data_IF_102620408674
#
_entry.id   IF_102620408674
#
_cell.length_a   1.000
_cell.length_b   1.000
_cell.length_c   1.000
_cell.angle_alpha   90.00
_cell.angle_beta   90.00
_cell.angle_gamma   90.00
#
_symmetry.space_group_name_H-M   'P 1'
#
loop_
_entity.id
_entity.type
_entity.pdbx_description
1 polymer ?
#
# COMPACT_ATOMS: atom_id res chain seq x y z
N UNK A 1 14.42 -2.51 -12.31
CA UNK A 1 15.28 -3.30 -11.99
C UNK A 1 14.43 -4.91 -11.90
N UNK A 2 15.16 -5.98 -12.93
CA UNK A 2 14.62 -7.27 -12.42
C UNK A 2 14.55 -8.16 -10.91
N UNK A 3 14.12 -8.31 -10.63
CA UNK A 3 13.94 -8.74 -9.17
C UNK A 3 12.76 -10.24 -8.71
N UNK A 4 13.76 -11.35 -8.09
CA UNK A 4 12.95 -12.23 -7.75
C UNK A 4 11.92 -12.01 -6.99
N UNK A 5 10.77 -12.47 -6.90
CA UNK A 5 9.69 -12.44 -5.67
C UNK A 5 9.06 -13.62 -5.15
N UNK A 6 8.88 -13.63 -3.97
CA UNK A 6 7.12 -14.46 -3.78
C UNK A 6 6.66 -13.34 -3.30
N UNK A 7 5.18 -13.09 -3.94
CA UNK A 7 3.79 -12.49 -3.91
C UNK A 7 3.23 -13.13 -3.00
N UNK A 8 2.03 -12.45 -1.97
CA UNK A 8 1.30 -13.12 -1.37
C UNK A 8 0.75 -14.02 -1.88
N UNK A 9 0.39 -14.99 -1.46
CA UNK A 9 -0.04 -16.66 -1.90
C UNK A 9 0.16 -17.43 -2.95
N UNK A 10 1.49 -16.31 -3.23
CA UNK A 10 2.37 -17.53 -4.32
C UNK A 10 3.35 -18.25 -3.41
N UNK A 11 4.06 -19.64 -4.70
CA UNK A 11 4.67 -20.77 -3.72
C UNK A 11 6.38 -20.67 -4.16
N UNK A 12 5.79 -20.35 -5.36
CA UNK A 12 7.42 -20.13 -6.21
C UNK A 12 8.31 -19.19 -6.60
N UNK A 13 9.78 -18.41 -6.51
CA UNK A 13 10.02 -17.32 -6.96
C UNK A 13 9.59 -17.18 -8.62
N UNK A 14 9.26 -15.86 -8.56
CA UNK A 14 9.35 -15.39 -10.06
C UNK A 14 10.08 -13.91 -10.24
N UNK A 15 10.76 -14.02 -11.40
CA UNK A 15 11.03 -12.65 -11.88
C UNK A 15 10.34 -11.63 -12.18
N UNK A 16 10.12 -10.59 -11.68
CA UNK A 16 9.36 -9.29 -11.54
C UNK A 16 10.40 -8.27 -12.64
N UNK A 17 9.53 -7.35 -13.06
CA UNK A 17 10.32 -5.88 -13.34
C UNK A 17 9.83 -4.97 -12.07
N UNK A 18 10.32 -4.46 -11.19
CA UNK A 18 10.57 -3.78 -10.00
C UNK A 18 11.10 -2.29 -9.99
N UNK A 19 10.07 -1.40 -9.84
CA UNK A 19 10.82 0.09 -9.99
C UNK A 19 10.23 0.97 -8.96
N UNK A 20 10.95 1.52 -8.07
CA UNK A 20 10.59 2.76 -6.70
C UNK A 20 10.37 3.92 -7.74
N UNK A 21 9.08 4.28 -7.76
CA UNK A 21 8.30 5.52 -7.92
C UNK A 21 7.68 6.38 -6.93
N UNK A 22 8.11 7.25 -7.09
CA UNK A 22 7.72 8.32 -5.65
C UNK A 22 8.07 7.55 -4.54
N UNK A 23 7.12 6.98 -3.79
CA UNK A 23 7.18 6.62 -2.58
C UNK A 23 6.21 5.02 -2.79
N UNK A 24 6.38 4.68 -4.00
CA UNK A 24 5.74 3.40 -4.37
C UNK A 24 6.40 2.18 -4.95
N UNK A 25 6.85 1.07 -4.93
CA UNK A 25 6.97 -0.15 -5.12
C UNK A 25 6.10 -0.52 -6.23
N UNK A 26 6.10 -0.14 -7.72
CA UNK A 26 5.45 -1.04 -8.78
C UNK A 26 6.18 -1.87 -9.20
N UNK A 27 5.09 -2.96 -9.58
CA UNK A 27 6.04 -4.28 -9.95
C UNK A 27 4.88 -4.81 -11.27
N UNK A 28 5.53 -5.04 -12.16
CA UNK A 28 5.71 -4.99 -13.56
C UNK A 28 5.82 -6.79 -13.90
N UNK A 29 5.33 -7.14 -15.16
CA UNK A 29 5.50 -8.97 -15.54
C UNK A 29 6.45 -8.35 -16.11
N UNK A 30 6.86 -7.03 -16.97
CA UNK A 30 8.44 -7.27 -17.99
C UNK A 30 8.02 -5.69 -17.46
N UNK A 31 9.50 -5.40 -18.29
CA UNK A 31 9.77 -3.77 -18.56
C UNK A 31 9.32 -3.39 -19.38
N UNK A 32 8.53 -2.16 -19.51
CA UNK A 32 7.91 -1.43 -19.90
C UNK A 32 6.51 -1.27 -20.56
N UNK A 33 5.83 -2.49 -19.21
CA UNK A 33 4.65 -2.93 -18.83
C UNK A 33 4.09 -2.06 -17.86
N UNK A 34 3.08 -2.01 -17.83
CA UNK A 34 2.47 -1.21 -16.58
C UNK A 34 2.10 -1.91 -15.54
N UNK A 35 2.55 -1.66 -13.97
CA UNK A 35 2.51 -2.34 -12.71
C UNK A 35 1.37 -3.08 -12.64
N UNK A 36 1.16 -4.18 -12.61
CA UNK A 36 -0.43 -4.81 -12.05
C UNK A 36 -0.90 -4.44 -10.67
N UNK A 37 0.69 -3.96 -9.23
CA UNK A 37 0.28 -3.91 -8.53
C UNK A 37 1.35 -3.01 -8.02
N UNK A 38 0.96 -1.97 -6.85
CA UNK A 38 2.21 -1.25 -5.90
C UNK A 38 2.11 -1.16 -4.89
N UNK A 39 2.58 -1.31 -4.06
CA UNK A 39 2.69 -1.16 -3.12
C UNK A 39 3.28 0.18 -2.17
N UNK A 40 3.27 0.86 -1.12
CA UNK A 40 3.39 2.19 -0.68
C UNK A 40 4.43 1.98 0.56
N UNK A 41 5.63 1.87 -0.06
CA UNK A 41 6.19 1.83 0.73
C UNK A 41 6.70 2.52 2.49
N UNK A 42 6.07 3.78 2.69
CA UNK A 42 5.81 4.06 3.73
C UNK A 42 5.40 3.52 4.64
N UNK A 43 4.49 2.62 4.35
CA UNK A 43 3.38 1.75 5.37
C UNK A 43 3.86 0.33 5.20
N UNK A 44 5.14 -0.26 4.61
CA UNK A 44 6.36 -1.29 4.67
C UNK A 44 6.75 -1.16 5.71
N UNK A 45 7.49 -2.52 6.09
CA UNK A 45 8.79 -2.68 7.02
C UNK A 45 9.75 -3.89 6.09
N UNK A 46 10.78 -3.91 5.99
CA UNK A 46 11.77 -4.49 5.47
C UNK A 46 12.98 -4.94 6.17
N UNK A 47 13.45 -6.13 6.11
CA UNK A 47 14.14 -7.04 6.61
C UNK A 47 14.82 -8.10 6.22
N UNK A 48 16.02 -8.82 6.69
CA UNK A 48 16.54 -9.80 5.83
C UNK A 48 15.79 -11.11 6.70
N UNK A 49 15.27 -11.89 5.60
CA UNK A 49 14.19 -12.66 5.88
C UNK A 49 14.58 -13.69 7.02
N UNK A 50 13.76 -14.85 7.63
CA UNK A 50 14.54 -15.81 8.75
C UNK A 50 13.94 -16.87 8.18
N UNK A 51 13.07 -17.12 6.99
CA UNK A 51 12.40 -17.61 6.33
C UNK A 51 13.98 -18.55 5.78
N UNK A 52 14.63 -17.68 5.12
CA UNK A 52 15.86 -18.34 4.12
C UNK A 52 17.09 -17.99 5.19
N UNK A 53 17.31 -18.43 5.98
CA UNK A 53 18.47 -18.45 6.70
C UNK A 53 20.02 -18.39 6.41
N UNK A 54 19.98 -19.23 5.52
CA UNK A 54 21.00 -19.54 4.39
C UNK A 54 21.20 -18.69 3.54
N UNK A 55 20.50 -17.30 3.33
CA UNK A 55 20.18 -16.65 2.09
C UNK A 55 20.21 -14.95 3.19
N UNK A 56 20.67 -14.49 3.31
CA UNK A 56 20.91 -13.08 3.98
C UNK A 56 20.68 -12.23 2.51
N UNK A 57 20.56 -12.30 1.58
CA UNK A 57 20.60 -11.41 0.78
C UNK A 57 18.63 -11.54 0.13
N UNK A 58 17.96 -12.18 0.77
CA UNK A 58 16.63 -12.46 0.84
C UNK A 58 15.76 -11.43 1.66
N UNK A 59 15.08 -10.58 0.86
CA UNK A 59 14.86 -9.43 1.78
C UNK A 59 12.94 -9.77 1.99
N UNK A 60 12.83 -9.69 3.34
CA UNK A 60 11.11 -9.77 3.40
C UNK A 60 10.92 -8.25 4.03
N UNK A 61 9.21 -8.32 2.77
CA UNK A 61 8.54 -6.98 3.28
C UNK A 61 7.35 -7.25 3.62
N UNK A 62 7.13 -7.07 4.81
CA UNK A 62 6.09 -7.03 5.99
C UNK A 62 5.31 -5.97 6.49
N UNK A 63 4.01 -6.11 6.99
CA UNK A 63 3.57 -4.77 7.65
C UNK A 63 3.77 -4.00 8.75
N UNK A 64 3.92 -2.82 8.72
CA UNK A 64 4.30 -2.09 9.89
C UNK A 64 4.05 -1.59 10.78
N UNK A 65 2.69 -1.38 10.54
CA UNK A 65 1.63 -0.58 12.06
C UNK A 65 0.47 -0.62 11.49
N UNK A 66 0.08 -2.04 11.16
CA UNK A 66 -1.16 -2.36 11.20
C UNK A 66 -2.41 -2.65 10.34
N UNK A 67 -1.91 -1.92 9.14
CA UNK A 67 -2.64 -0.92 8.26
C UNK A 67 -3.04 -1.61 7.01
N UNK A 68 -2.02 -2.57 6.68
CA UNK A 68 -1.85 -3.67 5.81
C UNK A 68 -1.61 -4.94 5.93
N UNK A 69 -1.98 -5.80 5.24
CA UNK A 69 -1.71 -7.10 5.52
C UNK A 69 -0.92 -7.58 4.22
N UNK A 70 0.19 -6.77 4.05
CA UNK A 70 1.34 -7.58 3.17
C UNK A 70 2.25 -8.48 3.64
N UNK A 71 2.89 -9.33 2.68
CA UNK A 71 3.77 -10.11 3.13
C UNK A 71 4.02 -10.96 2.24
N UNK A 72 5.35 -10.43 1.44
CA UNK A 72 6.32 -10.94 0.38
C UNK A 72 7.78 -11.12 0.76
N UNK A 73 8.18 -11.73 -0.27
CA UNK A 73 10.08 -11.93 -0.25
C UNK A 73 10.44 -11.45 -1.77
N UNK A 74 11.81 -10.87 -1.58
CA UNK A 74 12.76 -10.28 -2.35
C UNK A 74 13.84 -10.97 -2.31
N UNK A 75 14.17 -11.02 -4.09
CA UNK A 75 16.32 -11.22 -3.57
C UNK A 75 16.52 -11.16 -5.03
N UNK A 76 18.03 -10.57 -5.41
CA UNK A 76 18.51 -11.53 -6.67
C UNK A 76 19.63 -11.71 -7.01
N UNK A 77 20.20 -12.16 -7.78
CA UNK A 77 21.46 -13.22 -7.62
C UNK A 77 22.67 -11.99 -7.85
N UNK A 78 22.49 -10.67 -7.88
CA UNK A 78 23.82 -9.83 -7.92
C UNK A 78 23.50 -8.63 -6.54
N UNK A 79 24.02 -8.80 -5.97
CA UNK A 79 24.63 -8.42 -4.48
C UNK A 79 24.34 -6.95 -4.41
N UNK A 80 24.90 -6.10 -5.49
CA UNK A 80 25.33 -4.96 -5.15
C UNK A 80 23.45 -4.45 -5.83
N UNK A 81 22.73 -5.11 -6.81
CA UNK A 81 20.97 -4.52 -7.05
C UNK A 81 20.64 -4.81 -5.76
N UNK A 82 20.74 -5.91 -4.66
CA UNK A 82 19.83 -5.84 -3.71
C UNK A 82 20.02 -4.87 -2.49
N UNK A 83 21.33 -4.40 -2.73
CA UNK A 83 22.02 -3.85 -1.85
C UNK A 83 21.44 -1.65 -2.21
N UNK A 84 21.45 -2.11 -3.83
CA UNK A 84 21.21 -0.24 -4.31
C UNK A 84 19.60 -0.38 -4.09
N UNK A 85 18.59 -1.30 -4.29
CA UNK A 85 17.74 -1.60 -4.46
C UNK A 85 17.07 -1.08 -2.45
N UNK A 86 17.61 -2.09 -2.02
CA UNK A 86 17.71 -1.74 0.00
C UNK A 86 17.39 -0.43 0.16
N UNK A 87 18.85 0.41 -0.23
CA UNK A 87 19.05 1.90 -0.07
C UNK A 87 17.84 2.94 -1.25
N UNK A 88 17.63 2.51 -1.83
CA UNK A 88 16.36 3.05 -2.77
C UNK A 88 15.14 3.22 -1.90
N UNK A 89 14.79 2.17 -1.71
CA UNK A 89 13.88 1.49 -0.07
C UNK A 89 13.84 2.19 1.04
N UNK A 90 14.77 1.92 1.72
CA UNK A 90 15.06 3.29 2.79
C UNK A 90 15.29 4.82 2.16
N UNK A 91 15.51 5.09 1.30
CA UNK A 91 15.40 6.40 1.00
C UNK A 91 14.17 6.90 0.92
N UNK A 92 13.29 6.29 0.25
CA UNK A 92 12.01 6.42 0.12
C UNK A 92 10.80 6.42 1.22
N UNK A 93 11.34 5.44 2.36
CA UNK A 93 10.71 5.41 3.43
C UNK A 93 10.82 6.67 4.29
N UNK A 94 12.29 7.22 4.09
CA UNK A 94 12.55 8.38 5.22
C UNK A 94 12.11 9.60 4.25
N UNK A 95 12.10 9.79 3.31
CA UNK A 95 11.54 10.83 2.36
C UNK A 95 9.91 11.21 2.79
N UNK A 96 9.70 9.95 2.67
CA UNK A 96 7.98 10.31 2.81
C UNK A 96 7.69 10.73 4.66
N UNK A 97 8.53 9.85 5.28
CA UNK A 97 8.34 10.25 6.66
C UNK A 97 8.24 11.58 7.32
N UNK A 98 9.77 12.14 6.72
CA UNK A 98 10.15 13.44 6.71
C UNK A 98 8.91 14.75 6.41
N UNK A 99 8.89 13.52 5.46
CA UNK A 99 7.30 15.17 4.53
C UNK A 99 6.31 15.23 5.20
N UNK A 100 5.50 13.96 5.58
CA UNK A 100 4.49 14.02 6.45
C UNK A 100 4.52 14.60 7.88
N UNK A 101 5.68 14.60 8.70
CA UNK A 101 5.97 14.87 9.46
C UNK A 101 6.22 16.36 9.73
N UNK A 102 6.88 16.88 8.90
CA UNK A 102 7.23 17.93 8.53
C UNK A 102 6.20 18.93 7.95
N UNK A 103 5.11 18.40 6.97
CA UNK A 103 4.12 18.99 6.68
C UNK A 103 2.42 18.75 7.37
N UNK A 104 2.68 18.20 7.53
CA UNK A 104 1.25 17.25 9.01
C UNK A 104 -0.14 18.24 8.30
N UNK A 105 -0.10 17.93 6.74
CA UNK A 105 -1.43 18.44 5.98
C UNK A 105 -1.79 17.40 5.56
N UNK A 106 -3.11 17.19 6.07
CA UNK A 106 -4.16 15.91 5.38
C UNK A 106 -3.95 16.17 3.78
N UNK A 107 -4.09 14.98 2.91
CA UNK A 107 -4.50 15.23 1.73
C UNK A 107 -5.81 14.71 1.56
N UNK A 108 -6.23 15.00 -0.11
CA UNK A 108 -7.67 14.83 -0.24
C UNK A 108 -7.33 14.25 -1.91
N UNK A 109 -8.05 13.66 -1.93
CA UNK A 109 -8.59 12.80 -3.33
C UNK A 109 -9.77 12.03 -3.57
N UNK A 110 -9.98 12.53 -4.99
CA UNK A 110 -11.48 11.74 -5.46
C UNK A 110 -11.19 10.51 -6.49
N UNK A 111 -11.67 9.46 -6.60
CA UNK A 111 -11.42 8.50 -7.52
C UNK A 111 -12.67 7.66 -7.88
N UNK A 112 -13.06 7.13 -9.07
CA UNK A 112 -13.92 6.06 -9.00
C UNK A 112 -13.24 4.94 -9.14
N UNK A 113 -14.66 4.43 -8.23
CA UNK A 113 -13.89 2.68 -7.08
C UNK A 113 -14.95 2.07 -7.73
N UNK A 114 -14.38 0.88 -8.19
CA UNK A 114 -15.26 -0.34 -8.52
C UNK A 114 -15.81 -1.00 -7.44
N UNK A 115 -16.67 -0.92 -6.89
CA UNK A 115 -17.11 -2.73 -5.64
C UNK A 115 -17.17 -3.76 -5.97
N UNK A 116 -16.98 -4.56 -5.00
CA UNK A 116 -16.81 -5.87 -4.89
C UNK A 116 -18.33 -6.37 -5.91
N UNK A 117 -18.52 -7.52 -6.90
CA UNK A 117 -19.77 -7.82 -7.55
C UNK A 117 -19.31 -7.60 -9.01
N UNK A 118 -19.91 -8.27 -9.88
CA UNK A 118 -19.36 -8.24 -11.24
C UNK A 118 -20.47 -7.51 -12.07
N UNK A 119 -21.85 -7.17 -11.54
CA UNK A 119 -22.59 -6.14 -11.74
C UNK A 119 -22.62 -4.88 -11.10
N UNK A 120 -21.48 -4.45 -10.08
CA UNK A 120 -21.47 -3.07 -9.25
C UNK A 120 -21.12 -1.80 -9.90
N UNK A 121 -21.90 -1.31 -10.08
CA UNK A 121 -21.88 0.25 -11.18
C UNK A 121 -20.63 0.99 -9.93
N UNK A 122 -19.88 2.05 -10.57
CA UNK A 122 -18.66 2.43 -9.99
C UNK A 122 -19.18 3.32 -9.17
N UNK A 123 -18.46 3.75 -7.99
CA UNK A 123 -18.94 4.37 -7.27
C UNK A 123 -17.92 5.47 -7.11
N UNK A 124 -17.75 6.92 -6.49
CA UNK A 124 -17.02 7.87 -6.51
C UNK A 124 -16.29 7.41 -4.85
N UNK A 125 -15.07 7.22 -4.51
CA UNK A 125 -14.69 7.44 -3.27
C UNK A 125 -13.86 8.62 -3.42
N UNK A 126 -14.48 9.84 -1.88
CA UNK A 126 -13.31 10.85 -1.54
C UNK A 126 -12.84 10.57 -0.12
N UNK A 127 -11.54 10.70 -0.24
CA UNK A 127 -10.72 10.84 0.81
C UNK A 127 -10.34 12.22 1.14
N UNK A 128 -10.71 12.30 2.83
CA UNK A 128 -10.85 13.60 3.27
C UNK A 128 -9.93 13.30 4.42
N UNK A 129 -9.89 14.29 5.38
CA UNK A 129 -8.91 14.19 6.71
C UNK A 129 -9.07 13.37 7.48
N UNK A 130 -10.50 12.74 7.48
CA UNK A 130 -10.70 11.49 9.12
C UNK A 130 -11.58 10.62 8.02
N UNK A 131 -12.07 10.54 7.20
CA UNK A 131 -12.85 9.70 6.67
C UNK A 131 -12.67 9.45 4.72
N UNK A 132 -13.45 8.68 4.25
CA UNK A 132 -13.70 8.07 2.64
C UNK A 132 -15.10 8.20 2.78
N UNK A 133 -15.65 9.39 1.80
CA UNK A 133 -17.18 9.08 1.51
C UNK A 133 -17.18 8.22 0.54
N UNK A 134 -18.08 7.87 0.11
CA UNK A 134 -18.63 7.02 -0.87
C UNK A 134 -20.08 7.45 -1.82
N UNK A 135 -19.68 7.97 -2.51
CA UNK A 135 -20.83 8.61 -3.19
C UNK A 135 -20.97 8.03 -4.36
N UNK A 136 -22.79 7.90 -5.02
CA UNK A 136 -23.37 7.36 -5.72
C UNK A 136 -24.31 8.09 -6.40
N UNK A 137 -24.04 8.04 -7.77
CA UNK A 137 -25.23 9.36 -8.61
C UNK A 137 -25.10 10.14 -7.75
N UNK A 138 -24.09 11.65 -7.43
CA UNK A 138 -24.10 12.21 -6.80
C UNK A 138 -24.63 12.40 -5.35
N UNK A 139 -25.08 11.37 -4.88
CA UNK A 139 -25.24 11.21 -3.65
C UNK A 139 -24.61 10.54 -2.65
N UNK A 140 -24.02 10.91 -1.22
CA UNK A 140 -23.42 10.29 -0.25
C UNK A 140 -24.40 9.21 0.05
N UNK A 141 -24.03 7.35 -0.27
CA UNK A 141 -24.57 6.48 0.07
C UNK A 141 -23.86 6.14 1.95
N UNK A 142 -22.77 6.61 1.63
CA UNK A 142 -22.09 5.86 2.89
C UNK A 142 -20.85 6.81 3.61
N UNK A 143 -20.21 6.44 4.89
CA UNK A 143 -19.14 7.47 5.13
C UNK A 143 -18.13 6.42 6.13
N UNK A 144 -16.76 6.45 6.03
CA UNK A 144 -15.82 5.62 6.48
C UNK A 144 -15.21 6.55 7.20
N UNK A 145 -14.98 6.03 8.56
CA UNK A 145 -13.97 6.76 9.38
C UNK A 145 -12.56 6.17 8.87
N UNK A 146 -11.60 7.17 8.97
CA UNK A 146 -9.86 6.41 8.51
C UNK A 146 -9.49 5.74 10.22
N UNK A 147 -10.60 6.30 11.09
CA UNK A 147 -10.11 5.56 12.66
C UNK A 147 -10.59 4.11 12.37
N UNK A 148 -11.92 3.66 11.84
CA UNK A 148 -12.47 2.46 11.99
C UNK A 148 -11.79 1.58 11.03
N UNK A 149 -10.73 1.96 10.29
CA UNK A 149 -9.84 1.05 9.46
C UNK A 149 -9.12 0.45 10.12
N UNK A 150 -9.08 -1.20 9.91
CA UNK A 150 -8.68 -2.11 10.24
C UNK A 150 -7.56 -2.25 9.28
N UNK A 151 -7.57 -3.01 7.55
CA UNK A 151 -6.88 -2.46 7.17
C UNK A 151 -7.13 -2.34 5.34
N UNK A 152 -6.28 -1.55 4.70
CA UNK A 152 -6.08 -1.58 3.63
C UNK A 152 -5.03 -2.40 2.90
N UNK A 153 -5.34 -3.22 1.21
CA UNK A 153 -3.98 -3.57 0.93
C UNK A 153 -4.04 -3.68 -0.51
N UNK A 154 -3.18 -3.52 -1.52
CA UNK A 154 -2.84 -3.84 -2.98
C UNK A 154 -2.83 -5.25 -3.28
N UNK A 155 -3.97 -5.92 -3.51
CA UNK A 155 -4.48 -6.98 -4.21
C UNK A 155 -2.74 -7.10 -5.57
N UNK A 156 -2.27 -8.35 -4.89
CA UNK A 156 -1.21 -9.10 -5.95
C UNK A 156 -1.59 -9.82 -7.16
N UNK A 157 -2.42 -9.62 -7.63
CA UNK A 157 -3.14 -10.75 -9.01
C UNK A 157 -2.84 -9.59 -9.91
N UNK A 158 -2.41 -10.64 -11.48
CA UNK A 158 -2.16 -9.59 -12.78
C UNK A 158 -3.45 -10.08 -13.75
N UNK A 159 -4.35 -10.76 -13.08
CA UNK A 159 -5.56 -10.99 -14.09
C UNK A 159 -6.49 -9.63 -13.48
N UNK A 160 -6.38 -9.26 -12.00
CA UNK A 160 -7.19 -8.24 -11.74
C UNK A 160 -6.24 -7.01 -11.42
N UNK A 161 -5.68 -5.98 -11.92
CA UNK A 161 -4.76 -4.55 -12.08
C UNK A 161 -5.56 -4.17 -10.96
N UNK A 162 -5.07 -2.79 -10.20
CA UNK A 162 -5.15 -1.85 -9.53
C UNK A 162 -6.54 -2.05 -8.82
N UNK A 163 -6.24 -3.35 -8.09
CA UNK A 163 -7.68 -4.08 -7.14
C UNK A 163 -6.34 -4.13 -5.91
N UNK A 164 -7.76 -3.71 -4.78
CA UNK A 164 -7.04 -3.82 -2.99
C UNK A 164 -8.21 -4.28 -2.38
N UNK A 165 -7.96 -5.00 -1.09
CA UNK A 165 -8.83 -5.26 -0.16
C UNK A 165 -8.96 -4.51 0.80
N UNK A 166 -10.02 -4.38 1.73
CA UNK A 166 -10.01 -3.25 2.31
C UNK A 166 -10.73 -3.97 3.25
N UNK A 167 -10.82 -3.57 5.03
CA UNK A 167 -11.53 -4.03 6.15
C UNK A 167 -11.60 -3.27 7.28
N UNK A 168 -12.76 -3.45 8.05
CA UNK A 168 -13.14 -2.25 9.14
C UNK A 168 -13.02 -3.12 10.74
N UNK A 169 -12.58 -2.70 11.52
CA UNK A 169 -12.34 -2.78 12.86
C UNK A 169 -14.11 -3.99 13.15
N UNK A 170 -14.76 -3.38 12.62
CA UNK A 170 -16.40 -3.76 13.02
C UNK A 170 -16.64 -5.08 11.82
N UNK A 171 -16.09 -4.93 10.47
CA UNK A 171 -16.52 -5.54 9.51
C UNK A 171 -16.38 -6.69 9.24
N UNK A 172 -16.92 -8.04 8.64
CA UNK A 172 -16.73 -9.14 7.84
C UNK A 172 -16.56 -9.47 6.67
N UNK A 173 -14.95 -9.66 6.36
CA UNK A 173 -14.33 -10.25 5.29
C UNK A 173 -14.22 -8.98 4.30
N UNK A 174 -13.13 -9.57 4.00
CA UNK A 174 -12.00 -8.36 2.55
C UNK A 174 -12.46 -8.30 1.28
N UNK A 175 -13.71 -7.60 1.27
CA UNK A 175 -14.04 -8.28 -0.56
C UNK A 175 -12.80 -7.13 -1.16
N UNK A 176 -12.72 -7.32 -2.46
CA UNK A 176 -11.47 -6.86 -3.34
C UNK A 176 -12.10 -5.58 -4.37
N UNK A 177 -12.20 -4.28 -3.99
CA UNK A 177 -12.03 -3.26 -5.02
C UNK A 177 -11.48 -2.64 -5.83
N UNK A 178 -12.00 -2.16 -7.15
CA UNK A 178 -10.80 -1.92 -8.00
C UNK A 178 -10.47 -0.35 -8.34
N UNK A 179 -9.59 0.47 -8.68
CA UNK A 179 -9.59 1.57 -9.39
C UNK A 179 -9.72 1.28 -10.82
N UNK A 180 -10.13 2.36 -11.89
CA UNK A 180 -9.74 2.28 -12.95
C UNK A 180 -8.52 2.32 -13.46
N UNK A 181 -7.43 2.82 -12.68
CA UNK A 181 -6.03 2.96 -13.30
C UNK A 181 -4.95 3.02 -12.02
N UNK A 182 -3.83 2.69 -12.35
CA UNK A 182 -2.74 2.09 -11.38
C UNK A 182 -2.79 3.48 -10.53
N UNK A 183 -2.66 4.78 -11.20
CA UNK A 183 -2.77 5.80 -10.97
C UNK A 183 -3.44 6.53 -9.46
N UNK A 184 -4.50 6.51 -10.08
CA UNK A 184 -5.99 6.53 -9.28
C UNK A 184 -5.66 5.53 -7.79
N UNK A 185 -5.40 4.25 -8.10
CA UNK A 185 -5.08 3.44 -6.58
C UNK A 185 -4.02 4.01 -5.71
N UNK A 186 -2.47 4.36 -6.61
CA UNK A 186 -1.54 4.72 -5.87
C UNK A 186 -2.17 6.00 -4.94
N UNK A 187 -2.60 7.14 -5.97
CA UNK A 187 -3.12 8.36 -5.26
C UNK A 187 -4.46 8.32 -4.09
N UNK A 188 -4.90 7.12 -4.10
CA UNK A 188 -6.20 6.89 -2.93
C UNK A 188 -5.47 6.40 -1.95
N UNK A 189 -4.67 5.18 -2.39
CA UNK A 189 -3.91 4.82 -1.17
C UNK A 189 -2.89 5.75 -0.15
N UNK A 190 -2.16 6.57 -0.97
CA UNK A 190 -0.89 7.43 -0.55
C UNK A 190 -1.86 8.44 0.57
N UNK A 191 -3.20 9.14 -0.09
CA UNK A 191 -4.39 9.78 0.87
C UNK A 191 -4.38 9.15 1.84
N UNK A 192 -4.90 7.53 1.95
CA UNK A 192 -5.50 7.16 3.36
C UNK A 192 -4.41 6.60 4.30
N UNK A 193 -3.12 6.54 3.83
CA UNK A 193 -2.09 6.17 4.54
C UNK A 193 -1.62 7.13 5.20
N UNK A 194 -1.42 8.86 4.33
CA UNK A 194 -0.76 10.00 4.92
C UNK A 194 -2.04 10.32 5.92
N UNK A 195 -3.33 10.27 5.62
CA UNK A 195 -4.32 10.92 6.65
C UNK A 195 -4.29 9.90 7.53
N UNK A 196 -4.43 8.48 7.69
CA UNK A 196 -4.52 7.80 9.10
C UNK A 196 -3.03 7.70 9.51
N UNK A 197 -2.19 8.48 9.01
CA UNK A 197 -0.60 8.39 10.02
C UNK A 197 -0.80 9.35 10.76
N UNK A 198 -1.42 10.40 9.62
CA UNK A 198 -1.35 11.96 10.97
C UNK A 198 -2.01 11.95 11.73
N UNK A 199 -3.19 10.90 11.67
CA UNK A 199 -4.67 10.61 12.74
C UNK A 199 -4.01 10.37 14.24
N UNK A 200 -2.82 9.01 13.45
CA UNK A 200 -2.21 8.39 14.81
C UNK A 200 -1.26 9.12 15.75
N UNK A 201 -0.15 9.59 14.73
CA UNK A 201 0.57 10.45 15.20
C UNK A 201 0.31 11.73 16.51
N UNK A 202 -1.12 12.30 16.29
CA UNK A 202 -1.87 13.08 16.88
C UNK A 202 -2.40 12.38 18.27
N UNK A 203 -2.58 11.37 18.10
CA UNK A 203 -3.14 11.07 19.44
C UNK A 203 -2.46 9.97 19.95
N UNK A 204 -0.89 9.95 19.35
CA UNK A 204 0.27 8.97 20.61
C UNK A 204 0.75 10.31 20.93
N UNK A 205 0.67 11.84 20.51
CA UNK A 205 1.52 13.27 20.58
C UNK A 205 0.61 13.71 21.87
N UNK A 206 -0.66 13.38 21.96
CA UNK A 206 -1.47 13.65 22.98
C UNK A 206 -1.55 12.55 24.35
N UNK A 207 -1.18 11.84 24.29
CA UNK A 207 -0.85 10.78 25.06
C UNK A 207 0.99 10.71 26.02
N UNK A 208 1.42 11.74 25.96
CA UNK A 208 2.64 12.07 26.26
C UNK A 208 2.42 12.62 28.02
N UNK A 209 3.18 12.13 29.21
CA UNK A 209 2.30 12.39 30.73
C UNK A 209 2.84 13.97 30.92
N UNK A 210 1.95 14.09 31.64
CA UNK A 210 2.07 15.54 32.42
C UNK A 210 3.08 14.91 33.27
N UNK A 211 4.32 15.72 33.77
CA UNK A 211 4.98 15.21 34.80
C UNK A 211 5.46 16.86 34.83
#
# INVERSE_FOLDING_TARGET
MFLNLILPGAKTWKPYWVEIHDNFLDISVEYGKEAFTSYHIGVLKVRPSKDFPDRPDVLEFYDGDGLTQVHFYVFTYDPFDILEFFKGICASYKNWRETIQRENQPQQFTCEVKPPGFFSANVDWKVSQDRISIVKSGREESSIFLKDLQSITPSASSSKPNAFKFSLKNGGDKDEHRCLTLDNMKRLLDAIYTNTFIIKSASEGAAAPSE
#
